data_IF_538386184560
#
_entry.id   IF_538386184560
#
_cell.length_a   1.000
_cell.length_b   1.000
_cell.length_c   1.000
_cell.angle_alpha   90.00
_cell.angle_beta   90.00
_cell.angle_gamma   90.00
#
_symmetry.space_group_name_H-M   'P 1'
#
loop_
_entity.id
_entity.type
_entity.pdbx_description
1 polymer ?
#
# COMPACT_ATOMS: atom_id res chain seq x y z
N UNK A 1 -14.63 -8.85 -26.35
CA UNK A 1 -13.30 -9.31 -25.52
C UNK A 1 -12.96 -10.05 -24.78
N UNK A 2 -11.47 -10.01 -24.55
CA UNK A 2 -11.46 -11.54 -23.93
C UNK A 2 -11.82 -11.49 -23.18
N UNK A 3 -12.25 -12.84 -22.79
CA UNK A 3 -12.90 -13.87 -21.03
C UNK A 3 -11.80 -13.42 -20.65
N UNK A 4 -10.50 -13.44 -20.48
CA UNK A 4 -9.47 -13.28 -19.77
C UNK A 4 -9.40 -11.58 -19.04
N UNK A 5 -10.28 -11.19 -19.37
CA UNK A 5 -10.80 -9.59 -19.24
C UNK A 5 -11.86 -9.52 -17.99
N UNK A 6 -11.91 -9.19 -17.01
CA UNK A 6 -12.80 -8.95 -16.09
C UNK A 6 -12.97 -7.65 -15.48
N UNK A 7 -14.37 -6.92 -15.60
CA UNK A 7 -14.64 -5.62 -15.38
C UNK A 7 -15.23 -5.06 -14.32
N UNK A 8 -15.11 -4.74 -12.77
CA UNK A 8 -15.79 -4.79 -11.42
C UNK A 8 -16.31 -3.34 -11.50
N UNK A 9 -17.42 -2.58 -11.88
CA UNK A 9 -18.06 -1.74 -12.24
C UNK A 9 -18.32 -1.10 -10.84
N UNK A 10 -18.33 0.27 -10.79
CA UNK A 10 -18.63 0.49 -8.87
C UNK A 10 -17.10 1.11 -8.24
N UNK A 11 -17.45 1.28 -7.16
CA UNK A 11 -16.70 2.10 -6.26
C UNK A 11 -15.84 0.81 -5.33
N UNK A 12 -14.61 1.28 -5.14
CA UNK A 12 -13.38 -0.12 -4.67
C UNK A 12 -14.28 -0.63 -3.02
N UNK A 13 -14.71 0.57 -2.84
CA UNK A 13 -15.38 -0.22 -1.36
C UNK A 13 -16.20 -1.08 -1.40
N UNK A 14 -17.11 -0.88 -2.64
CA UNK A 14 -18.37 -2.33 -2.51
C UNK A 14 -17.42 -3.81 -3.81
N UNK A 15 -16.69 -3.16 -4.73
CA UNK A 15 -16.66 -4.13 -5.39
C UNK A 15 -15.29 -5.15 -5.17
N UNK A 16 -14.63 -4.33 -4.58
CA UNK A 16 -13.04 -5.49 -4.31
C UNK A 16 -13.61 -6.48 -3.00
N UNK A 17 -14.26 -5.98 -2.29
CA UNK A 17 -14.53 -7.49 -1.05
C UNK A 17 -14.95 -8.32 -1.61
N UNK A 18 -16.22 -8.02 -2.81
CA UNK A 18 -16.68 -9.30 -3.13
C UNK A 18 -16.08 -9.63 -4.59
N UNK A 19 -14.98 -9.44 -5.04
CA UNK A 19 -14.23 -9.72 -5.95
C UNK A 19 -13.75 -11.02 -6.18
N UNK A 20 -13.78 -11.99 -7.57
CA UNK A 20 -13.06 -12.95 -7.06
C UNK A 20 -12.32 -13.53 -7.53
N UNK A 21 -11.51 -12.65 -6.83
CA UNK A 21 -9.89 -13.29 -6.83
C UNK A 21 -9.11 -13.58 -5.40
N UNK A 22 -8.68 -14.90 -5.81
CA UNK A 22 -7.86 -15.59 -4.70
C UNK A 22 -6.44 -15.18 -4.41
N UNK A 23 -5.86 -14.97 -5.44
CA UNK A 23 -4.41 -14.20 -5.55
C UNK A 23 -3.52 -13.76 -6.91
N UNK A 24 -3.32 -13.17 -6.61
CA UNK A 24 -2.75 -12.07 -7.69
C UNK A 24 -1.14 -11.81 -7.64
N UNK A 25 -0.63 -11.39 -9.29
CA UNK A 25 1.19 -12.07 -8.94
C UNK A 25 1.14 -10.76 -9.28
N UNK A 26 0.22 -9.56 -9.31
CA UNK A 26 0.61 -8.28 -10.04
C UNK A 26 -0.23 -7.23 -9.38
N UNK A 27 -0.40 -6.12 -8.98
CA UNK A 27 -1.39 -5.06 -8.66
C UNK A 27 -0.74 -4.13 -8.98
N UNK A 28 -1.89 -2.87 -9.97
CA UNK A 28 -1.41 -1.61 -9.73
C UNK A 28 -2.58 -0.74 -9.46
N UNK A 29 -2.20 -0.10 -8.58
CA UNK A 29 -3.14 0.92 -7.79
C UNK A 29 -3.24 2.41 -8.63
N UNK A 30 -4.04 3.04 -9.05
CA UNK A 30 -4.32 4.19 -9.85
C UNK A 30 -5.65 4.80 -9.09
N UNK A 31 -6.12 4.98 -8.05
CA UNK A 31 -6.61 5.65 -7.32
C UNK A 31 -6.44 6.98 -7.03
N UNK A 32 -6.09 7.60 -7.05
CA UNK A 32 -5.65 9.00 -6.12
C UNK A 32 -5.68 9.43 -5.05
N UNK A 33 -7.03 9.45 -4.57
CA UNK A 33 -7.30 9.33 -3.42
C UNK A 33 -7.10 8.76 -2.50
N UNK A 34 -6.69 9.12 -0.64
CA UNK A 34 -6.68 8.36 0.08
C UNK A 34 -7.43 7.39 0.34
N UNK A 35 -8.81 7.14 0.10
CA UNK A 35 -10.07 6.04 0.72
C UNK A 35 -10.02 4.97 -0.74
N UNK A 36 -9.36 5.78 -1.85
CA UNK A 36 -9.62 4.24 -3.00
C UNK A 36 -7.84 3.68 -2.86
N UNK A 37 -6.88 4.30 -2.65
CA UNK A 37 -5.73 3.77 -2.29
C UNK A 37 -6.07 2.28 -1.10
N UNK A 38 -6.47 2.89 0.03
CA UNK A 38 -6.61 1.75 1.17
C UNK A 38 -7.48 0.84 0.88
N UNK A 39 -8.70 1.15 0.23
CA UNK A 39 -9.33 0.08 -0.05
C UNK A 39 -8.59 -0.99 -0.60
N UNK A 40 -8.14 -0.59 -1.73
CA UNK A 40 -7.48 -1.60 -2.54
C UNK A 40 -6.52 -2.15 -1.93
N UNK A 41 -5.58 -1.48 -1.23
CA UNK A 41 -4.43 -2.39 -0.23
C UNK A 41 -4.85 -3.02 0.34
N UNK A 42 -5.98 -2.88 1.07
CA UNK A 42 -6.73 -3.98 2.40
C UNK A 42 -7.42 -4.91 1.95
N UNK A 43 -7.98 -4.89 0.14
CA UNK A 43 -8.20 -5.80 -0.05
C UNK A 43 -7.91 -7.05 -0.74
N UNK A 44 -6.60 -6.39 -2.12
CA UNK A 44 -6.15 -7.08 -2.89
C UNK A 44 -4.48 -7.70 -2.22
N UNK A 45 -4.10 -6.36 -1.54
CA UNK A 45 -2.28 -6.55 -1.43
C UNK A 45 -2.44 -8.25 -0.37
N UNK A 46 -3.55 -8.57 0.30
CA UNK A 46 -3.09 -10.17 1.11
C UNK A 46 -2.93 -10.82 -0.39
N UNK A 47 -3.81 -10.74 -0.96
CA UNK A 47 -3.70 -11.73 -1.92
C UNK A 47 -3.01 -11.80 -3.02
N UNK A 48 -1.29 -11.03 -2.46
CA UNK A 48 -0.17 -10.69 -3.47
C UNK A 48 0.38 -11.88 -3.05
N UNK A 49 0.86 -12.79 -4.69
CA UNK A 49 1.62 -13.52 -3.70
C UNK A 49 3.27 -13.27 -3.82
N UNK A 50 4.23 -14.46 -2.85
CA UNK A 50 4.95 -14.18 -2.49
C UNK A 50 6.39 -14.01 -3.89
N UNK A 51 6.67 -12.90 -3.78
CA UNK A 51 7.77 -12.40 -5.09
C UNK A 51 6.36 -11.40 -6.00
N UNK A 52 5.75 -11.24 -6.16
CA UNK A 52 5.05 -10.27 -6.80
C UNK A 52 5.24 -9.16 -6.72
N UNK A 53 4.09 -8.38 -7.01
CA UNK A 53 4.83 -6.46 -7.08
C UNK A 53 3.56 -5.49 -7.15
N UNK A 54 3.68 -4.56 -6.70
CA UNK A 54 2.19 -3.78 -6.29
C UNK A 54 3.66 -2.39 -6.86
N UNK A 55 2.55 -1.57 -7.59
CA UNK A 55 2.92 -0.56 -8.73
C UNK A 55 1.52 0.64 -7.66
N UNK A 56 2.63 1.42 -7.70
CA UNK A 56 1.29 3.09 -7.02
C UNK A 56 1.77 4.20 -7.88
N UNK A 57 0.45 4.17 -9.31
CA UNK A 57 0.88 5.47 -10.16
C UNK A 57 0.90 7.15 -9.75
N UNK A 58 0.36 7.33 -8.54
CA UNK A 58 0.26 8.49 -8.33
C UNK A 58 0.97 8.35 -6.65
N UNK A 59 2.02 8.08 -6.16
CA UNK A 59 2.78 8.16 -4.91
C UNK A 59 3.47 9.16 -5.03
N UNK A 60 3.54 10.17 -6.03
CA UNK A 60 4.18 11.67 -6.06
C UNK A 60 3.17 12.47 -6.33
N UNK A 61 1.69 12.02 -7.25
CA UNK A 61 0.96 13.05 -7.44
C UNK A 61 0.17 13.75 -6.63
N UNK A 62 -0.05 12.79 -5.88
CA UNK A 62 -1.42 12.86 -4.97
C UNK A 62 -0.44 12.70 -3.29
N UNK A 63 -0.79 13.73 -2.21
CA UNK A 63 -0.18 13.20 -0.69
C UNK A 63 -1.01 12.08 -0.30
N UNK A 64 -2.49 12.63 -0.50
CA UNK A 64 -3.36 11.46 -0.34
C UNK A 64 -3.39 9.92 -0.21
N UNK A 65 -2.30 9.41 -1.62
CA UNK A 65 -1.93 8.72 -2.29
C UNK A 65 -1.19 8.05 -1.70
N UNK A 66 -0.19 8.69 -1.11
CA UNK A 66 1.24 8.78 -0.58
C UNK A 66 1.37 8.56 1.08
N UNK A 67 -0.03 8.81 1.61
CA UNK A 67 -0.17 9.17 2.55
C UNK A 67 -0.61 7.48 3.18
N UNK A 68 -1.58 7.26 2.35
CA UNK A 68 -2.35 6.14 2.10
C UNK A 68 -1.48 4.93 2.14
N UNK A 69 -0.39 4.71 0.78
CA UNK A 69 0.36 3.80 0.85
C UNK A 69 1.66 3.82 2.49
N UNK A 70 1.81 4.72 2.89
CA UNK A 70 3.12 4.68 3.77
C UNK A 70 2.10 4.15 5.11
N UNK A 71 1.00 4.74 5.29
CA UNK A 71 0.33 4.33 6.30
C UNK A 71 0.24 2.71 6.65
N UNK A 72 -0.14 2.35 5.19
CA UNK A 72 -0.60 0.88 5.17
C UNK A 72 0.27 0.20 5.45
N UNK A 73 1.57 0.72 4.65
CA UNK A 73 3.15 -0.09 5.08
C UNK A 73 3.72 -0.13 6.02
N UNK A 74 3.69 0.93 6.87
CA UNK A 74 4.34 0.70 8.25
C UNK A 74 2.99 0.32 9.16
N UNK A 75 1.74 -0.07 9.01
CA UNK A 75 0.64 -0.82 9.79
C UNK A 75 0.78 -1.99 9.62
N UNK A 76 0.81 -2.83 8.21
CA UNK A 76 1.62 -3.81 7.79
C UNK A 76 2.92 -4.49 7.69
N UNK A 77 3.49 -3.63 8.59
CA UNK A 77 5.06 -4.06 8.55
C UNK A 77 6.19 -4.56 7.45
N UNK A 78 5.64 -3.71 6.52
CA UNK A 78 6.38 -3.72 5.24
C UNK A 78 7.10 -3.03 4.75
N UNK A 79 8.30 -3.44 4.52
CA UNK A 79 9.97 -2.94 4.81
C UNK A 79 10.80 -3.14 3.35
N UNK A 80 9.85 -3.78 2.74
CA UNK A 80 10.89 -4.04 1.53
C UNK A 80 10.70 -2.29 0.70
N UNK A 81 11.99 -2.29 -0.10
CA UNK A 81 12.40 -0.67 -0.18
C UNK A 81 11.33 -0.14 -1.61
N UNK A 82 10.76 0.65 -1.51
CA UNK A 82 10.21 1.53 -2.66
C UNK A 82 11.10 2.04 -3.64
N UNK A 83 10.84 1.75 -4.77
CA UNK A 83 11.53 1.52 -6.11
C UNK A 83 10.77 2.63 -7.10
N UNK A 84 11.22 3.64 -6.85
CA UNK A 84 11.32 4.63 -7.86
C UNK A 84 11.01 4.21 -9.33
N UNK A 85 9.83 4.60 -9.77
CA UNK A 85 9.85 3.90 -11.59
C UNK A 85 9.93 5.19 -12.39
N UNK A 86 9.80 6.92 -12.21
CA UNK A 86 8.96 7.68 -12.81
C UNK A 86 8.60 8.89 -11.59
N UNK A 87 8.72 10.00 -12.25
CA UNK A 87 8.01 11.61 -11.69
C UNK A 87 6.81 11.02 -10.86
N UNK A 88 6.08 9.98 -10.91
CA UNK A 88 4.75 9.67 -10.31
C UNK A 88 4.93 8.64 -9.57
N UNK A 89 5.24 7.14 -10.07
CA UNK A 89 5.16 6.01 -10.06
C UNK A 89 5.96 5.48 -8.56
N UNK A 90 5.77 4.71 -8.05
CA UNK A 90 6.36 3.64 -7.20
C UNK A 90 6.06 2.27 -7.66
N UNK A 91 7.15 1.18 -6.78
CA UNK A 91 6.63 0.10 -7.13
C UNK A 91 7.90 -1.02 -5.67
N UNK A 92 7.26 -1.74 -5.20
CA UNK A 92 8.12 -2.60 -4.45
C UNK A 92 7.22 -4.13 -4.37
N UNK A 93 8.43 -5.19 -3.94
CA UNK A 93 8.22 -6.57 -4.51
C UNK A 93 7.59 -6.88 -2.88
N UNK A 94 6.82 -7.74 -3.02
CA UNK A 94 6.20 -8.42 -2.16
C UNK A 94 6.80 -9.52 -1.65
N UNK A 95 7.42 -9.69 -0.50
CA UNK A 95 8.83 -10.13 0.32
C UNK A 95 7.93 -11.90 0.95
N UNK A 96 6.80 -11.90 1.03
CA UNK A 96 6.24 -12.93 1.68
C UNK A 96 6.38 -12.95 3.21
N UNK A 97 5.37 -13.71 3.62
CA UNK A 97 5.57 -13.72 5.23
C UNK A 97 6.53 -14.06 6.22
N UNK A 98 7.35 -14.87 5.38
CA UNK A 98 8.81 -15.68 6.49
C UNK A 98 9.53 -14.44 6.41
N UNK A 99 9.82 -13.75 5.70
CA UNK A 99 10.78 -12.47 5.59
C UNK A 99 10.28 -11.46 6.23
N UNK A 100 8.21 -11.20 6.41
CA UNK A 100 8.00 -10.70 7.28
C UNK A 100 7.72 -10.42 8.00
N UNK A 101 8.13 -11.68 8.93
CA UNK A 101 7.91 -11.74 10.46
C UNK A 101 9.20 -10.99 10.88
N UNK A 102 10.36 -11.08 10.37
CA UNK A 102 11.53 -10.72 11.31
C UNK A 102 11.71 -8.64 10.75
N UNK A 103 10.90 -8.79 9.20
CA UNK A 103 11.01 -7.36 9.26
C UNK A 103 9.81 -6.42 9.59
N UNK A 104 8.73 -7.56 10.63
CA UNK A 104 7.99 -6.88 10.99
C UNK A 104 8.30 -6.42 12.41
N UNK A 105 9.19 -6.80 13.11
CA UNK A 105 9.90 -6.33 14.48
C UNK A 105 10.45 -5.71 13.79
N UNK A 106 11.41 -5.06 13.12
CA UNK A 106 12.12 -3.66 12.88
C UNK A 106 11.22 -2.78 12.53
N UNK A 107 10.11 -3.02 11.80
CA UNK A 107 9.36 -2.08 11.54
C UNK A 107 8.49 -1.92 12.60
N UNK A 108 8.25 -2.70 13.62
CA UNK A 108 7.51 -2.14 14.95
C UNK A 108 8.34 -0.99 15.81
N UNK A 109 9.43 -1.11 16.08
CA UNK A 109 10.90 -0.13 16.39
C UNK A 109 10.90 1.19 15.56
N UNK A 110 10.87 0.89 14.53
CA UNK A 110 10.52 2.35 13.86
C UNK A 110 9.58 3.11 13.55
N UNK A 111 8.24 2.00 14.13
CA UNK A 111 7.13 2.78 14.37
C UNK A 111 7.02 4.11 15.59
N UNK A 112 7.72 2.69 16.81
CA UNK A 112 7.86 3.90 18.27
C UNK A 112 8.67 5.35 17.68
N UNK A 113 9.43 5.25 17.03
CA UNK A 113 10.37 6.42 16.90
C UNK A 113 9.67 7.18 16.23
N UNK A 114 9.22 7.09 14.87
CA UNK A 114 8.36 7.73 14.30
C UNK A 114 7.12 8.56 14.86
N UNK A 115 6.51 7.87 15.77
CA UNK A 115 5.47 8.29 16.83
C UNK A 115 5.97 9.48 17.34
N UNK A 116 7.26 9.35 18.44
CA UNK A 116 7.58 10.19 19.37
C UNK A 116 8.27 11.28 18.43
N UNK A 117 8.73 11.22 17.57
CA UNK A 117 9.00 12.79 16.83
C UNK A 117 7.85 13.12 16.14
N UNK A 118 6.81 12.43 15.55
CA UNK A 118 5.48 13.77 15.90
C UNK A 118 5.05 13.95 16.74
N UNK A 119 4.94 13.54 17.68
CA UNK A 119 4.33 14.25 19.26
C UNK A 119 4.60 15.33 19.62
N UNK A 120 6.20 15.03 19.24
CA UNK A 120 7.56 16.30 19.93
C UNK A 120 6.97 17.43 18.60
N UNK A 121 6.78 17.24 17.50
CA UNK A 121 6.58 18.34 16.61
C UNK A 121 5.06 18.79 16.74
N UNK A 122 4.23 18.04 17.10
CA UNK A 122 2.15 18.76 17.08
C UNK A 122 2.20 19.74 18.30
N UNK A 123 2.94 19.76 19.16
CA UNK A 123 2.71 21.38 19.70
C UNK A 123 3.21 22.34 19.34
N UNK A 124 4.26 22.03 18.68
CA UNK A 124 4.94 23.24 18.01
C UNK A 124 4.23 24.40 16.76
N UNK A 125 3.25 22.74 16.67
CA UNK A 125 2.34 23.75 15.36
C UNK A 125 1.63 24.45 15.89
N UNK A 126 1.29 24.11 16.68
CA UNK A 126 0.02 24.97 17.83
C UNK A 126 0.12 26.46 18.24
N UNK A 127 1.50 26.80 17.73
CA UNK A 127 1.54 28.25 17.79
C UNK A 127 1.43 28.95 16.60
#
# INVERSE_FOLDING_TARGET
LDDRVVFLKGFFSETLPAAPIEQLSLIRLDGDLYASTMDALVHLYPKLSDGGYCIVDDYFSFDECKEAVDEYREREGITAPLIQIDAHSVYWRHEGGKGGGAAQIKSAKSRKAGSKARQARSPAKKR
#
